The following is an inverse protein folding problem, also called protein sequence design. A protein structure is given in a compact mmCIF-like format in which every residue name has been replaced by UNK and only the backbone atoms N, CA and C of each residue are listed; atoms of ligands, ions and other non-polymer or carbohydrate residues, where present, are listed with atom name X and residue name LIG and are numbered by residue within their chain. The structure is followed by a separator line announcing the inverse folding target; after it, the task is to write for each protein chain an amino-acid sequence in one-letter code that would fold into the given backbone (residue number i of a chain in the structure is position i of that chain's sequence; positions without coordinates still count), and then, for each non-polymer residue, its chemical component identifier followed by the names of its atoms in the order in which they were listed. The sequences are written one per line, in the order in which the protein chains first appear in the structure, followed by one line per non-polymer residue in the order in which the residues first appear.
data_IF_707060434012
#
_entry.id   IF_707060434012
#
_cell.length_a   1.000
_cell.length_b   1.000
_cell.length_c   1.000
_cell.angle_alpha   90.00
_cell.angle_beta   90.00
_cell.angle_gamma   90.00
#
_symmetry.space_group_name_H-M   'P 1'
#
loop_
_entity.id
_entity.type
_entity.pdbx_description
1 polymer ?
#
# COMPACT_ATOMS: atom_id res chain seq x y z
N UNK A 1 25.56 -11.58 -10.24
CA UNK A 1 24.07 -11.01 -10.46
C UNK A 1 24.00 -9.82 -9.64
N UNK A 2 23.69 -8.41 -10.06
CA UNK A 2 24.05 -6.99 -9.39
C UNK A 2 22.34 -7.25 -9.71
N UNK A 3 21.71 -7.14 -8.08
CA UNK A 3 20.18 -6.11 -8.17
C UNK A 3 20.07 -4.93 -8.48
N UNK A 4 19.39 -3.85 -8.86
CA UNK A 4 19.18 -2.93 -9.30
C UNK A 4 17.41 -2.51 -8.81
N UNK A 5 16.78 -3.07 -7.61
CA UNK A 5 15.88 -2.54 -7.12
C UNK A 5 15.51 -3.48 -6.00
N UNK A 6 14.76 -3.44 -5.10
CA UNK A 6 14.28 -3.89 -4.65
C UNK A 6 12.95 -3.59 -4.12
N UNK A 7 11.86 -4.23 -3.50
CA UNK A 7 10.47 -4.10 -2.92
C UNK A 7 9.71 -4.97 -1.83
N UNK A 8 10.06 -4.18 -1.16
CA UNK A 8 9.73 -4.72 0.60
C UNK A 8 7.92 -4.38 0.77
N UNK A 9 7.52 -5.40 1.27
CA UNK A 9 5.85 -6.05 1.55
C UNK A 9 6.23 -5.00 3.13
N UNK A 10 5.18 -4.44 3.61
CA UNK A 10 5.05 -3.47 4.76
C UNK A 10 4.61 -3.87 6.31
N UNK A 11 3.40 -4.73 6.11
CA UNK A 11 2.98 -5.38 7.49
C UNK A 11 3.63 -6.51 7.55
N UNK A 12 4.26 -7.59 8.73
CA UNK A 12 4.74 -9.01 9.11
C UNK A 12 6.04 -8.56 7.72
N UNK A 13 6.61 -7.80 7.82
CA UNK A 13 7.62 -7.74 7.00
C UNK A 13 8.76 -6.26 7.04
N UNK A 14 8.75 -5.46 7.02
CA UNK A 14 9.54 -4.39 7.75
C UNK A 14 9.01 -3.77 9.22
N UNK A 15 7.16 -3.86 9.05
CA UNK A 15 6.93 -3.54 10.27
C UNK A 15 6.97 -4.46 11.28
N UNK A 16 7.04 -3.76 12.48
CA UNK A 16 6.86 -4.74 14.06
C UNK A 16 5.48 -4.54 14.08
N UNK A 17 5.11 -5.24 15.64
CA UNK A 17 4.21 -5.61 15.45
C UNK A 17 2.84 -4.23 16.36
N UNK A 18 4.01 -3.54 16.58
CA UNK A 18 3.40 -2.16 17.18
C UNK A 18 3.28 -1.20 15.79
N UNK A 19 3.67 -1.79 14.73
CA UNK A 19 3.38 -0.96 13.46
C UNK A 19 4.60 -0.06 13.45
N UNK A 20 5.43 -0.12 13.52
CA UNK A 20 7.05 0.97 13.55
C UNK A 20 7.94 0.10 12.55
N UNK A 21 9.03 1.11 12.26
CA UNK A 21 9.98 0.99 11.82
C UNK A 21 11.24 0.44 12.82
N UNK A 22 11.99 -0.44 13.07
CA UNK A 22 13.02 -0.66 13.55
C UNK A 22 14.16 0.33 12.65
N UNK A 23 15.62 1.04 13.42
CA UNK A 23 16.55 1.09 13.35
C UNK A 23 17.22 0.32 12.59
N UNK A 24 17.51 -1.11 12.75
CA UNK A 24 17.61 -2.30 11.91
C UNK A 24 17.25 -2.85 10.90
N UNK A 25 15.86 -2.09 10.67
CA UNK A 25 15.22 -2.22 9.58
C UNK A 25 15.71 -0.74 8.66
N UNK A 26 15.59 0.29 9.37
CA UNK A 26 15.77 1.89 8.44
C UNK A 26 17.11 1.78 7.91
N UNK A 27 18.18 1.52 8.62
CA UNK A 27 19.48 1.17 8.33
C UNK A 27 20.11 0.05 7.43
N UNK A 28 19.91 -0.49 6.71
CA UNK A 28 20.20 -1.36 5.78
C UNK A 28 19.83 -1.06 4.76
N UNK A 29 17.81 -0.61 4.33
CA UNK A 29 17.74 0.75 3.53
C UNK A 29 18.28 1.29 3.04
N UNK A 30 18.52 2.34 3.79
CA UNK A 30 19.34 3.19 3.54
C UNK A 30 21.32 3.17 2.80
N UNK A 31 21.67 1.70 3.46
CA UNK A 31 22.68 1.84 2.49
C UNK A 31 22.65 0.86 1.05
N UNK A 32 22.15 -0.14 0.97
CA UNK A 32 21.26 -0.07 -0.50
C UNK A 32 20.96 1.03 -1.38
N UNK A 33 20.09 2.01 -1.06
CA UNK A 33 19.77 3.18 -1.74
C UNK A 33 21.32 3.57 -2.15
N UNK A 34 22.31 4.24 -0.58
CA UNK A 34 23.34 4.47 -0.94
C UNK A 34 24.35 4.07 -2.20
N UNK A 35 24.23 3.03 -2.46
CA UNK A 35 25.08 1.81 -3.29
C UNK A 35 24.29 1.75 -4.55
N UNK A 36 23.21 2.95 -4.94
CA UNK A 36 22.41 2.96 -6.09
C UNK A 36 21.14 2.04 -6.01
N UNK A 37 21.17 1.01 -5.65
CA UNK A 37 19.76 0.49 -5.41
C UNK A 37 18.78 0.54 -5.12
N UNK A 38 17.71 1.00 -6.19
CA UNK A 38 16.03 1.59 -6.12
C UNK A 38 15.76 0.56 -5.12
N UNK A 39 15.10 1.53 -3.88
CA UNK A 39 14.29 0.45 -3.22
C UNK A 39 12.47 1.53 -2.82
N UNK A 40 11.76 0.34 -2.76
CA UNK A 40 10.33 0.61 -2.92
C UNK A 40 9.45 -0.31 -2.11
N UNK A 41 8.19 0.01 -2.20
CA UNK A 41 7.07 -0.73 -1.41
C UNK A 41 6.53 -1.20 -2.20
N UNK A 42 5.65 -2.60 -1.92
CA UNK A 42 4.41 -3.13 -2.35
C UNK A 42 3.47 -3.47 -1.29
N UNK A 43 2.60 -2.88 -1.30
CA UNK A 43 1.56 -2.93 -0.08
C UNK A 43 0.06 -3.29 -0.13
N UNK A 44 -0.56 -3.58 0.80
CA UNK A 44 -2.15 -3.42 0.68
C UNK A 44 -2.36 -2.54 1.33
N UNK A 45 -2.09 -1.69 1.71
CA UNK A 45 -2.20 -0.01 2.28
C UNK A 45 -2.81 0.60 1.14
N UNK A 46 -3.37 1.77 1.22
CA UNK A 46 -3.56 2.26 0.18
C UNK A 46 -2.17 3.93 0.73
N UNK A 47 -2.16 4.69 -0.13
CA UNK A 47 -1.22 5.72 -0.64
C UNK A 47 -1.16 6.63 0.90
N UNK A 48 -2.31 7.26 1.60
CA UNK A 48 -2.20 8.00 2.86
C UNK A 48 -1.68 7.69 3.75
N UNK A 49 -2.10 6.16 3.92
CA UNK A 49 -1.68 5.15 5.15
C UNK A 49 -0.40 4.76 4.96
N UNK A 50 0.42 4.20 3.55
CA UNK A 50 2.14 3.57 3.21
C UNK A 50 2.64 5.25 3.65
N UNK A 51 2.58 6.51 3.08
CA UNK A 51 3.22 7.39 3.00
C UNK A 51 4.06 7.68 4.26
N UNK A 52 4.09 7.60 5.60
CA UNK A 52 4.38 8.43 6.71
C UNK A 52 5.89 7.24 6.67
N UNK A 53 5.29 6.09 6.43
CA UNK A 53 7.01 4.54 6.18
C UNK A 53 7.39 4.84 4.88
N UNK A 54 7.05 5.23 3.91
CA UNK A 54 8.22 5.55 2.23
C UNK A 54 9.06 6.81 3.26
N UNK A 55 8.27 7.72 3.23
CA UNK A 55 8.93 9.10 4.23
C UNK A 55 10.36 8.52 4.90
N UNK A 56 9.66 7.82 5.98
CA UNK A 56 10.83 7.47 7.34
C UNK A 56 11.72 6.54 6.84
N UNK A 57 11.73 5.76 5.35
CA UNK A 57 12.74 5.02 4.69
C UNK A 57 13.48 6.10 3.80
N UNK A 58 13.09 7.23 3.61
CA UNK A 58 13.49 7.99 2.49
C UNK A 58 13.70 7.35 1.15
N UNK A 59 12.12 6.87 0.65
CA UNK A 59 11.98 6.55 -0.12
C UNK A 59 11.82 7.85 -1.41
N UNK A 60 12.38 7.70 -2.62
CA UNK A 60 12.13 8.40 -3.86
C UNK A 60 11.59 7.44 -4.80
N UNK A 61 11.81 6.59 -4.81
CA UNK A 61 10.82 5.83 -5.87
C UNK A 61 8.76 5.61 -5.93
N UNK A 62 8.23 5.73 -6.88
CA UNK A 62 6.77 5.21 -6.49
C UNK A 62 6.91 4.07 -5.91
N UNK A 63 5.43 4.26 -5.16
CA UNK A 63 5.22 2.96 -4.15
C UNK A 63 4.03 2.48 -5.26
N UNK A 64 3.54 0.59 -5.14
CA UNK A 64 2.31 0.11 -5.41
C UNK A 64 1.52 -0.29 -3.87
N UNK A 65 0.91 0.02 -4.42
CA UNK A 65 -0.31 0.34 -3.03
C UNK A 65 -1.73 -0.44 -3.63
N UNK A 66 -2.65 -0.83 -2.53
CA UNK A 66 -3.65 -1.20 -2.87
C UNK A 66 -3.78 -2.39 -3.32
N UNK A 67 -3.12 -3.61 -2.44
CA UNK A 67 -2.82 -4.63 -3.27
C UNK A 67 -2.06 -4.91 -4.65
N UNK A 68 -1.77 -3.89 -4.85
CA UNK A 68 -0.96 -4.31 -6.73
C UNK A 68 -2.07 -3.37 -7.43
N UNK A 69 -2.90 -2.99 -7.30
CA UNK A 69 -4.33 -1.93 -7.95
C UNK A 69 -3.52 -0.81 -8.40
N UNK A 70 -2.61 0.45 -7.60
CA UNK A 70 -2.34 1.29 -7.87
C UNK A 70 -0.46 1.49 -7.44
N UNK A 71 -0.12 2.32 -8.51
CA UNK A 71 1.13 2.55 -8.50
C UNK A 71 0.83 4.04 -8.41
N UNK A 72 1.73 5.17 -7.44
CA UNK A 72 1.98 6.13 -7.68
C UNK A 72 3.00 6.77 -7.08
N UNK A 73 3.00 8.20 -7.40
CA UNK A 73 4.66 8.87 -6.69
C UNK A 73 4.06 9.07 -5.43
N UNK A 74 5.40 9.72 -4.78
CA UNK A 74 4.99 9.90 -2.86
C UNK A 74 4.33 11.39 -3.01
N UNK A 75 3.86 12.16 -4.07
CA UNK A 75 3.22 13.02 -4.21
C UNK A 75 2.08 12.87 -4.36
N UNK A 76 1.64 11.78 -4.75
CA UNK A 76 0.49 11.44 -4.76
C UNK A 76 -0.40 11.49 -6.33
N UNK A 77 0.85 11.89 -7.43
CA UNK A 77 0.13 11.18 -8.92
C UNK A 77 0.17 9.87 -9.11
N UNK A 78 -0.74 9.51 -9.85
CA UNK A 78 -1.65 7.91 -10.40
C UNK A 78 -0.26 7.77 -11.57
N UNK A 79 0.55 6.81 -11.48
CA UNK A 79 1.35 6.34 -12.35
C UNK A 79 0.56 5.00 -13.12
N UNK A 80 -0.06 4.77 -12.57
CA UNK A 80 -1.40 3.06 -13.19
C UNK A 80 -2.11 2.81 -11.95
N UNK A 81 -3.14 2.43 -12.38
CA UNK A 81 -4.16 2.21 -11.81
C UNK A 81 -5.28 1.10 -12.42
N UNK A 82 -5.24 -0.09 -11.44
CA UNK A 82 -6.31 -0.97 -12.05
C UNK A 82 -7.67 -1.07 -11.62
N UNK A 83 -8.88 -0.42 -12.06
CA UNK A 83 -10.44 -0.04 -11.14
C UNK A 83 -10.74 -1.34 -11.37
N UNK A 84 -11.73 -1.92 -11.06
CA UNK A 84 -12.90 -2.61 -10.67
C UNK A 84 -13.92 -2.20 -11.65
N UNK A 85 -14.49 -2.35 -12.75
CA UNK A 85 -15.88 -1.87 -13.21
C UNK A 85 -16.87 -1.60 -12.69
N UNK A 86 -17.38 -0.90 -12.61
CA UNK A 86 -18.49 -0.29 -11.61
C UNK A 86 -19.44 -1.58 -11.81
N UNK A 87 -20.47 -1.87 -12.89
CA UNK A 87 -20.95 -2.47 -13.20
C UNK A 87 -20.73 -4.17 -12.01
N UNK A 88 -19.03 -4.63 -12.28
CA UNK A 88 -19.11 -6.01 -11.64
C UNK A 88 -19.12 -5.42 -10.05
N UNK A 89 -18.41 -4.27 -9.98
CA UNK A 89 -18.67 -3.77 -8.08
C UNK A 89 -19.98 -3.94 -7.82
N UNK A 90 -21.13 -3.45 -8.56
CA UNK A 90 -22.54 -3.31 -8.03
C UNK A 90 -22.83 -5.04 -7.67
N UNK A 91 -22.59 -5.90 -9.05
CA UNK A 91 -22.78 -7.12 -8.45
C UNK A 91 -22.18 -7.98 -7.72
N UNK A 92 -20.91 -7.68 -7.37
CA UNK A 92 -20.42 -8.02 -5.88
C UNK A 92 -20.84 -7.34 -4.56
N UNK A 93 -21.26 -6.09 -4.68
CA UNK A 93 -21.97 -5.90 -3.50
C UNK A 93 -22.75 -6.01 -3.37
N UNK A 94 -24.15 -6.40 -4.63
CA UNK A 94 -25.45 -7.22 -4.51
C UNK A 94 -25.38 -8.41 -3.75
N UNK A 95 -24.41 -9.20 -4.05
CA UNK A 95 -24.00 -10.39 -3.62
C UNK A 95 -23.40 -10.70 -1.80
N UNK A 96 -22.47 -9.82 -2.07
CA UNK A 96 -21.94 -9.58 -0.47
C UNK A 96 -23.00 -9.33 0.77
N UNK A 97 -24.04 -8.54 0.32
CA UNK A 97 -24.89 -8.43 1.11
C UNK A 97 -25.47 -9.22 2.03
N UNK A 98 -25.79 -10.63 1.32
CA UNK A 98 -26.43 -11.26 1.04
C UNK A 98 -25.67 -12.53 2.26
N UNK A 99 -24.82 -11.95 2.57
CA UNK A 99 -24.03 -13.02 3.92
C UNK A 99 -23.64 -12.34 5.10
N UNK A 100 -23.84 -12.83 6.07
CA UNK A 100 -23.50 -12.56 7.46
C UNK A 100 -22.34 -11.99 7.57
N UNK A 101 -21.64 -10.87 6.76
CA UNK A 101 -20.16 -10.48 6.74
C UNK A 101 -20.58 -9.14 8.02
N UNK A 102 -19.27 -8.97 8.98
CA UNK A 102 -19.16 -8.10 9.78
C UNK A 102 -19.61 -6.56 9.13
N UNK A 103 -18.49 -6.24 7.76
CA UNK A 103 -18.24 -4.79 7.55
C UNK A 103 -17.90 -5.30 6.26
N UNK A 104 -18.50 -4.70 4.48
CA UNK A 104 -17.88 -4.25 3.19
C UNK A 104 -17.60 -3.08 3.61
N UNK A 105 -16.08 -3.24 3.21
CA UNK A 105 -14.82 -1.85 2.35
C UNK A 105 -15.17 -1.62 1.37
N UNK A 106 -15.16 -0.27 0.79
CA UNK A 106 -14.63 -0.17 -0.83
C UNK A 106 -13.93 1.28 -0.42
N UNK A 107 -12.97 0.81 -1.13
CA UNK A 107 -12.08 2.45 -1.50
C UNK A 107 -12.63 2.85 -2.90
N UNK A 108 -12.77 4.46 -2.96
CA UNK A 108 -12.82 4.64 -4.38
C UNK A 108 -11.85 6.35 -4.24
N UNK A 109 -11.09 6.44 -4.60
CA UNK A 109 -10.49 7.37 -4.63
C UNK A 109 -9.25 7.18 -3.19
N UNK A 110 -9.48 8.40 -2.87
CA UNK A 110 -8.90 9.04 -1.27
C UNK A 110 -10.00 8.27 0.37
N UNK A 111 -11.66 8.13 -0.89
CA UNK A 111 -12.26 7.28 0.23
C UNK A 111 -12.26 6.43 0.51
N UNK A 112 -12.81 6.17 2.01
CA UNK A 112 -13.77 4.58 2.21
C UNK A 112 -14.72 4.50 2.85
N UNK A 113 -15.43 3.60 2.26
CA UNK A 113 -16.85 3.16 2.11
C UNK A 113 -17.01 1.92 3.09
N UNK A 114 -18.08 2.03 3.92
CA UNK A 114 -17.50 1.13 4.56
C UNK A 114 -19.47 0.61 5.22
N UNK A 115 -19.90 -0.47 4.85
CA UNK A 115 -21.59 -1.01 5.66
C UNK A 115 -21.42 -0.95 7.16
N UNK A 116 -20.80 -0.15 8.03
CA UNK A 116 -20.86 -0.56 9.28
C UNK A 116 -19.38 1.03 9.56
N UNK A 117 -19.73 1.85 9.87
CA UNK A 117 -19.07 2.89 10.77
C UNK A 117 -18.29 2.53 12.03
N UNK A 118 -17.32 1.90 12.22
CA UNK A 118 -16.91 1.65 13.61
C UNK A 118 -16.16 3.20 13.94
N UNK A 119 -16.25 3.53 15.39
CA UNK A 119 -15.96 4.47 15.83
C UNK A 119 -14.25 4.50 16.06
#
# INVERSE_FOLDING_TARGET
MTYKLIIFDLDHTLLREDHTLSETTIDPIGRCQKAGIGVTLATGRRLPSALPYARQLGLTLPVITCQGAMLSTLDGQILHQCLMAPALAHQLLARLTRYPLENIICCHDDQIYATQARP
#
